data_IF_935891254506
#
_entry.id   IF_935891254506
#
_cell.length_a   1.000
_cell.length_b   1.000
_cell.length_c   1.000
_cell.angle_alpha   90.00
_cell.angle_beta   90.00
_cell.angle_gamma   90.00
#
_symmetry.space_group_name_H-M   'P 1'
#
loop_
_entity.id
_entity.type
_entity.pdbx_description
1 polymer ?
#
# COMPACT_ATOMS: atom_id res chain seq x y z
N UNK A 1 5.74 -8.34 -0.67
CA UNK A 1 6.32 -9.57 -1.62
C UNK A 1 6.50 -9.26 -3.44
N UNK A 2 4.95 -8.45 -3.74
CA UNK A 2 4.78 -8.08 -5.65
C UNK A 2 6.54 -7.31 -5.85
N UNK A 3 6.94 -5.74 -5.34
CA UNK A 3 7.27 -4.86 -5.43
C UNK A 3 9.02 -5.64 -5.21
N UNK A 4 9.34 -6.74 -4.36
CA UNK A 4 10.39 -7.67 -4.46
C UNK A 4 10.57 -7.87 -6.00
N UNK A 5 9.62 -9.11 -6.49
CA UNK A 5 9.19 -9.82 -7.59
C UNK A 5 9.03 -8.83 -8.92
N UNK A 6 8.71 -7.68 -8.76
CA UNK A 6 9.12 -6.45 -9.64
C UNK A 6 9.95 -5.75 -9.71
N UNK A 7 11.07 -6.30 -9.19
CA UNK A 7 12.65 -6.06 -9.15
C UNK A 7 12.52 -4.56 -8.47
N UNK A 8 12.05 -3.90 -7.59
CA UNK A 8 12.12 -2.81 -6.47
C UNK A 8 12.56 -3.44 -5.87
N UNK A 9 13.95 -2.81 -5.07
CA UNK A 9 14.82 -2.94 -3.84
C UNK A 9 14.38 -2.39 -2.78
N UNK A 10 13.83 -3.31 -1.79
CA UNK A 10 13.42 -2.46 -0.32
C UNK A 10 14.29 -1.91 0.57
N UNK A 11 14.23 -1.20 1.71
CA UNK A 11 15.33 -1.33 2.39
C UNK A 11 14.77 -1.77 3.90
N UNK A 12 13.31 -2.30 3.96
CA UNK A 12 13.18 -2.79 4.68
C UNK A 12 13.78 -3.93 6.07
N UNK A 13 13.09 -3.70 7.07
CA UNK A 13 13.38 -4.70 8.81
C UNK A 13 13.97 -6.03 7.89
N UNK A 14 13.24 -6.94 7.42
CA UNK A 14 13.22 -8.61 7.56
C UNK A 14 14.06 -8.84 6.02
N UNK A 15 14.48 -9.37 5.96
CA UNK A 15 15.68 -10.18 5.27
C UNK A 15 14.52 -11.60 4.65
N UNK A 16 14.28 -12.21 3.39
CA UNK A 16 14.11 -13.25 2.60
C UNK A 16 15.18 -14.03 2.88
N UNK A 17 14.79 -15.36 3.37
CA UNK A 17 15.69 -16.33 4.13
C UNK A 17 15.83 -18.11 3.10
N UNK A 18 15.14 -17.55 2.36
CA UNK A 18 15.14 -18.43 0.91
C UNK A 18 14.45 -18.21 0.03
N UNK A 19 15.21 -19.37 -1.24
CA UNK A 19 14.19 -19.27 -2.79
C UNK A 19 15.25 -17.93 -3.09
N UNK A 20 14.29 -17.60 -4.99
CA UNK A 20 15.34 -16.57 -5.79
C UNK A 20 15.35 -15.59 -5.43
N UNK A 21 14.68 -14.92 -4.49
CA UNK A 21 14.74 -13.49 -3.76
C UNK A 21 16.03 -13.88 -2.46
N UNK A 22 16.51 -14.96 -2.05
CA UNK A 22 16.90 -14.93 -0.64
C UNK A 22 18.27 -13.76 -0.59
N UNK A 23 18.16 -13.19 0.67
CA UNK A 23 18.90 -11.91 0.98
C UNK A 23 18.31 -10.16 0.26
N UNK A 24 17.33 -10.62 -0.42
CA UNK A 24 16.77 -9.56 -0.38
C UNK A 24 15.91 -9.09 0.61
N UNK A 25 15.61 -7.55 0.94
CA UNK A 25 15.02 -7.37 2.21
C UNK A 25 13.12 -6.96 1.78
N UNK A 26 12.47 -7.51 2.33
CA UNK A 26 10.95 -6.88 2.85
C UNK A 26 10.38 -5.84 3.96
N UNK A 27 9.60 -5.20 4.03
CA UNK A 27 8.97 -3.98 4.92
C UNK A 27 7.50 -5.29 5.58
N UNK A 28 7.39 -5.60 6.82
CA UNK A 28 5.99 -6.29 7.48
C UNK A 28 5.51 -5.11 7.98
N UNK A 29 5.18 -4.12 7.97
CA UNK A 29 4.51 -3.09 8.51
C UNK A 29 3.94 -2.16 7.85
N UNK A 30 2.62 -2.53 7.19
CA UNK A 30 2.12 -1.74 6.33
C UNK A 30 2.20 0.28 7.15
N UNK A 31 2.39 0.89 7.73
CA UNK A 31 2.67 1.86 7.20
C UNK A 31 4.35 2.46 7.51
N UNK A 32 4.88 1.43 7.84
CA UNK A 32 6.23 1.27 7.31
C UNK A 32 6.81 1.77 5.97
N UNK A 33 6.18 0.61 4.97
CA UNK A 33 6.04 0.29 3.92
C UNK A 33 5.27 1.67 2.90
N UNK A 34 4.15 2.23 3.22
CA UNK A 34 3.97 2.94 2.79
C UNK A 34 4.58 4.36 2.65
N UNK A 35 4.98 4.69 4.03
CA UNK A 35 6.58 5.98 4.31
C UNK A 35 7.47 5.78 3.21
N UNK A 36 7.81 4.95 3.44
CA UNK A 36 9.19 4.38 2.45
C UNK A 36 8.61 4.47 0.58
N UNK A 37 7.45 3.79 0.71
CA UNK A 37 6.83 4.31 -0.95
C UNK A 37 7.07 5.64 -1.32
N UNK A 38 6.43 6.48 -0.10
CA UNK A 38 6.12 7.70 -0.29
C UNK A 38 7.29 8.65 -0.51
N UNK A 39 8.37 7.89 -0.21
CA UNK A 39 9.86 8.54 -0.48
C UNK A 39 10.37 8.78 -2.10
N UNK A 40 10.84 10.01 -2.55
CA UNK A 40 11.27 10.33 -4.06
C UNK A 40 12.37 9.55 -4.28
N UNK A 41 12.50 8.08 -3.71
CA UNK A 41 13.86 7.14 -4.06
C UNK A 41 12.39 5.81 -4.63
N UNK A 42 11.67 5.89 -4.52
CA UNK A 42 10.49 4.93 -4.51
C UNK A 42 9.41 5.60 -5.72
N UNK A 43 7.92 5.87 -5.23
CA UNK A 43 6.74 6.21 -6.03
C UNK A 43 6.85 7.49 -5.76
N UNK A 44 7.25 8.70 -5.02
CA UNK A 44 6.97 9.44 -4.35
C UNK A 44 5.82 9.90 -3.94
N UNK A 45 5.44 10.51 -3.68
CA UNK A 45 4.34 11.56 -2.87
C UNK A 45 3.03 10.61 -3.57
N UNK A 46 2.03 10.50 -2.30
CA UNK A 46 1.15 9.58 -2.51
C UNK A 46 0.14 10.59 -2.91
N UNK A 47 -1.33 10.15 -3.91
CA UNK A 47 -2.29 11.45 -3.61
C UNK A 47 -3.26 10.35 -2.05
N UNK A 48 -3.48 11.77 -1.34
CA UNK A 48 -3.80 11.68 0.24
C UNK A 48 -5.68 11.92 0.11
N UNK A 49 -6.33 10.80 0.76
CA UNK A 49 -8.01 11.24 0.42
C UNK A 49 -8.43 11.25 2.07
N UNK A 50 -9.32 11.78 2.51
CA UNK A 50 -10.21 11.18 3.48
C UNK A 50 -11.06 10.26 2.51
N UNK A 51 -11.92 9.31 3.93
CA UNK A 51 -12.55 8.44 3.70
C UNK A 51 -13.68 8.74 2.90
N UNK A 52 -14.30 9.63 2.67
CA UNK A 52 -15.92 10.02 2.19
C UNK A 52 -14.97 10.51 0.29
N UNK A 53 -13.73 11.43 0.69
CA UNK A 53 -13.14 11.15 -0.99
C UNK A 53 -12.44 10.43 -2.01
N UNK A 54 -12.35 9.26 -1.06
CA UNK A 54 -11.16 8.54 -1.56
C UNK A 54 -12.00 7.76 -2.80
N UNK A 55 -13.36 7.30 -2.43
CA UNK A 55 -13.68 6.75 -3.55
C UNK A 55 -13.77 7.39 -5.42
N UNK A 56 -14.08 8.56 -5.05
CA UNK A 56 -14.17 9.92 -6.17
C UNK A 56 -12.92 10.01 -6.64
N UNK A 57 -12.18 10.25 -5.71
CA UNK A 57 -10.91 9.93 -5.74
C UNK A 57 -9.90 9.46 -6.77
N UNK A 58 -10.02 7.83 -6.61
CA UNK A 58 -9.45 6.93 -7.02
C UNK A 58 -10.39 7.29 -8.33
N UNK A 59 -11.83 6.70 -8.31
CA UNK A 59 -12.72 6.84 -9.75
C UNK A 59 -11.95 5.30 -10.09
N UNK A 60 -11.97 5.21 -11.51
CA UNK A 60 -11.43 4.36 -12.22
C UNK A 60 -10.07 4.15 -12.49
N UNK A 61 -9.12 4.74 -12.06
CA UNK A 61 -7.48 4.02 -11.67
C UNK A 61 -7.49 3.12 -11.05
N UNK A 62 -6.32 2.43 -11.78
CA UNK A 62 -5.40 1.22 -10.91
C UNK A 62 -4.35 1.60 -10.22
N UNK A 63 -3.68 1.19 -9.02
CA UNK A 63 -2.60 1.21 -8.27
C UNK A 63 -2.57 0.72 -7.20
N UNK A 64 -1.85 1.22 -6.12
CA UNK A 64 -1.56 0.65 -4.99
C UNK A 64 -2.24 1.84 -3.96
N UNK A 65 -2.99 0.93 -2.66
CA UNK A 65 -3.46 1.77 -2.01
C UNK A 65 -3.41 1.86 -0.45
N UNK A 66 -2.93 2.56 0.22
CA UNK A 66 -2.65 2.42 1.29
C UNK A 66 -3.81 2.54 2.73
N UNK A 67 -4.28 2.04 3.28
CA UNK A 67 -5.59 2.26 4.11
C UNK A 67 -5.20 2.63 5.63
N UNK A 68 -5.56 3.88 5.99
CA UNK A 68 -4.74 3.81 7.56
C UNK A 68 -5.81 4.04 8.19
N UNK A 69 -5.57 3.53 9.84
CA UNK A 69 -6.30 3.48 11.11
C UNK A 69 -7.42 2.89 10.92
N UNK A 70 -7.94 1.33 10.34
CA UNK A 70 -9.10 1.12 10.42
C UNK A 70 -9.65 0.75 11.39
N UNK A 71 -11.04 1.20 11.46
CA UNK A 71 -11.91 0.88 12.81
C UNK A 71 -12.11 -0.27 13.39
N UNK A 72 -11.77 -0.87 14.53
CA UNK A 72 -11.42 -2.20 15.56
C UNK A 72 -9.96 -3.06 14.65
N UNK A 73 -9.37 -2.60 13.88
CA UNK A 73 -8.08 -3.34 13.87
C UNK A 73 -7.13 -2.49 14.64
N UNK A 74 -6.57 -3.47 15.16
CA UNK A 74 -5.03 -2.57 15.98
C UNK A 74 -5.26 -1.43 17.05
N UNK A 75 -6.56 -1.10 17.95
CA UNK A 75 -7.70 -0.57 18.34
C UNK A 75 -7.25 1.14 17.41
N UNK A 76 -7.63 0.63 16.07
CA UNK A 76 -7.69 1.77 15.23
C UNK A 76 -6.62 2.42 14.92
N UNK A 77 -5.15 1.98 15.07
CA UNK A 77 -3.97 2.13 14.69
C UNK A 77 -3.41 1.38 13.81
N UNK A 78 -4.19 0.31 13.05
CA UNK A 78 -3.74 -0.83 11.97
C UNK A 78 -4.26 0.10 10.73
N UNK A 79 -3.43 -0.72 9.73
CA UNK A 79 -3.43 -0.05 8.03
C UNK A 79 -3.50 -1.59 7.11
N UNK A 80 -3.37 -1.42 6.26
CA UNK A 80 -3.44 -2.36 4.88
C UNK A 80 -2.81 -1.62 3.63
N UNK A 81 -2.24 -1.95 3.32
CA UNK A 81 -1.87 -2.12 1.59
C UNK A 81 -2.21 -2.83 0.68
N UNK A 82 -2.50 -3.00 -0.59
CA UNK A 82 -2.73 -3.70 -1.33
C UNK A 82 -3.09 -2.74 -2.32
N UNK A 83 -3.06 -3.65 -3.67
CA UNK A 83 -3.50 -3.31 -5.02
C UNK A 83 -4.69 -3.03 -5.56
N UNK A 84 -5.15 -1.98 -6.15
CA UNK A 84 -6.56 -1.79 -6.52
C UNK A 84 -6.74 -1.30 -7.70
N UNK A 85 -7.66 -2.18 -8.67
CA UNK A 85 -9.08 -1.69 -9.53
C UNK A 85 -9.96 -0.83 -8.90
N UNK A 86 -10.15 0.61 -9.07
CA UNK A 86 -11.16 1.37 -8.74
C UNK A 86 -12.52 1.23 -9.57
N UNK A 87 -11.81 0.97 -10.35
CA UNK A 87 -13.19 0.59 -11.72
C UNK A 87 -14.39 -0.11 -11.08
N UNK A 88 -13.74 -1.36 -10.77
CA UNK A 88 -14.74 -2.23 -10.34
C UNK A 88 -14.82 -2.35 -8.31
N UNK A 89 -13.64 -1.03 -7.71
CA UNK A 89 -13.90 -1.20 -6.26
C UNK A 89 -12.92 -2.12 -5.67
N UNK A 90 -12.35 -3.15 -6.38
CA UNK A 90 -12.04 -4.06 -6.03
C UNK A 90 -10.33 -3.86 -5.70
N UNK A 91 -9.89 -5.06 -4.64
CA UNK A 91 -8.35 -5.05 -4.33
C UNK A 91 -7.50 -6.01 -4.28
N UNK A 92 -6.42 -6.62 -4.55
CA UNK A 92 -5.74 -7.77 -4.52
C UNK A 92 -6.01 -9.01 -3.58
N UNK A 93 -5.97 -8.09 -2.51
CA UNK A 93 -6.40 -9.44 -1.41
C UNK A 93 -7.89 -8.81 -0.64
N UNK A 94 -8.03 -7.65 -0.22
CA UNK A 94 -9.01 -6.79 0.71
C UNK A 94 -9.02 -5.30 0.27
N UNK A 95 -10.19 -4.50 0.51
CA UNK A 95 -10.31 -3.06 0.33
C UNK A 95 -10.83 -2.71 1.62
N UNK A 96 -10.40 -1.78 2.29
CA UNK A 96 -10.73 -1.39 3.90
C UNK A 96 -11.45 0.14 4.23
N UNK A 97 -12.31 0.35 3.04
CA UNK A 97 -13.06 1.87 2.53
C UNK A 97 -13.68 2.61 3.49
N UNK A 98 -13.85 1.53 4.87
CA UNK A 98 -13.70 2.29 6.63
C UNK A 98 -12.65 2.83 7.05
N UNK A 99 -11.30 3.12 6.41
CA UNK A 99 -9.96 3.76 6.95
C UNK A 99 -10.68 4.86 6.86
N UNK A 100 -9.76 5.48 8.04
CA UNK A 100 -9.88 7.30 7.58
C UNK A 100 -9.36 7.98 6.94
N UNK A 101 -8.14 7.27 6.51
CA UNK A 101 -6.99 8.03 5.49
C UNK A 101 -7.32 7.22 4.09
N UNK A 102 -6.78 7.46 2.63
CA UNK A 102 -6.50 6.92 1.92
C UNK A 102 -5.10 6.95 1.04
N UNK A 103 -4.12 6.72 1.03
CA UNK A 103 -2.62 6.91 0.28
C UNK A 103 -3.14 6.44 -1.34
N UNK A 104 -2.77 6.62 -2.15
CA UNK A 104 -3.03 6.30 -3.80
C UNK A 104 -1.70 7.13 -4.33
N UNK A 105 -1.20 5.17 -4.81
CA UNK A 105 -0.32 5.71 -5.93
C UNK A 105 -0.93 5.11 -7.18
N UNK A 106 -1.20 5.85 -8.16
CA UNK A 106 -1.68 5.06 -9.58
C UNK A 106 -0.95 4.50 -10.36
N UNK A 107 -0.59 3.60 -10.77
CA UNK A 107 0.35 2.69 -11.75
C UNK A 107 -0.08 2.80 -13.19
N UNK A 108 0.53 2.55 -14.54
CA UNK A 108 0.30 2.63 -15.70
C UNK A 108 0.85 0.72 -16.21
#
# INVERSE_FOLDING_TARGET
>A
MALVKSGITLRGGLVIQKGPHRGRRIEAGQARLAKMLAEPAYFGKAEVFRRDDAVTGIASRKGMAAFWNIPGYMNGRGGHIDLIDGARAICGSDCYWTASEMWFWPLR
#
